data_IF_118354020603
#
_entry.id   IF_118354020603
#
_cell.length_a   1.000
_cell.length_b   1.000
_cell.length_c   1.000
_cell.angle_alpha   90.00
_cell.angle_beta   90.00
_cell.angle_gamma   90.00
#
_symmetry.space_group_name_H-M   'P 1'
#
loop_
_entity.id
_entity.type
_entity.pdbx_description
1 polymer ?
#
# COMPACT_ATOMS: atom_id res chain seq x y z
N UNK A 1 -2.09 30.39 -0.99
CA UNK A 1 -2.67 30.49 -2.72
C UNK A 1 -1.98 29.84 -3.65
N UNK A 2 -0.94 29.80 -3.94
CA UNK A 2 0.14 29.21 -5.13
C UNK A 2 -0.28 27.26 -5.12
N UNK A 3 -0.30 26.87 -4.17
CA UNK A 3 -1.06 25.05 -4.47
C UNK A 3 -2.29 25.08 -4.44
N UNK A 4 -3.39 25.92 -4.33
CA UNK A 4 -4.68 26.26 -4.58
C UNK A 4 -4.84 25.81 -6.42
N UNK A 5 -4.07 27.45 -6.75
CA UNK A 5 -3.92 27.60 -8.48
C UNK A 5 -3.45 26.71 -9.04
N UNK A 6 -2.57 25.78 -8.40
CA UNK A 6 -1.73 25.35 -9.57
C UNK A 6 -2.81 23.77 -9.36
N UNK A 7 -3.08 23.48 -8.39
CA UNK A 7 -4.44 22.28 -8.03
C UNK A 7 -5.74 22.16 -9.41
N UNK A 8 -5.85 23.81 -9.35
CA UNK A 8 -6.96 23.69 -10.44
C UNK A 8 -6.36 24.13 -11.43
N UNK A 9 -5.22 24.05 -11.77
CA UNK A 9 -4.53 24.57 -13.49
C UNK A 9 -4.72 22.51 -13.88
N UNK A 10 -4.18 21.80 -12.98
CA UNK A 10 -3.71 20.37 -12.82
C UNK A 10 -4.83 19.74 -13.38
N UNK A 11 -6.35 19.76 -12.38
CA UNK A 11 -7.14 18.98 -12.48
C UNK A 11 -8.04 18.61 -13.56
N UNK A 12 -8.16 19.74 -14.53
CA UNK A 12 -8.56 19.48 -16.02
C UNK A 12 -7.82 18.64 -16.69
N UNK A 13 -6.93 18.61 -16.53
CA UNK A 13 -5.56 17.54 -17.42
C UNK A 13 -5.58 16.34 -16.63
N UNK A 14 -5.96 16.29 -15.26
CA UNK A 14 -5.46 14.90 -14.83
C UNK A 14 -7.28 14.08 -15.31
N UNK A 15 -8.15 14.83 -15.04
CA UNK A 15 -9.74 14.77 -15.93
C UNK A 15 -9.59 13.95 -17.60
N UNK A 16 -9.00 14.79 -18.02
CA UNK A 16 -8.87 14.35 -19.26
C UNK A 16 -7.89 13.22 -19.67
N UNK A 17 -6.58 13.30 -19.07
CA UNK A 17 -6.26 12.05 -19.15
C UNK A 17 -7.03 10.92 -18.18
N UNK A 18 -7.48 10.70 -17.67
CA UNK A 18 -8.08 9.56 -17.21
C UNK A 18 -9.40 9.12 -18.08
N UNK A 19 -9.97 9.84 -18.66
CA UNK A 19 -10.72 9.41 -19.86
C UNK A 19 -10.04 8.32 -20.82
N UNK A 20 -8.57 8.58 -21.14
CA UNK A 20 -8.01 8.19 -22.45
C UNK A 20 -8.15 6.78 -22.22
N UNK A 21 -8.72 6.02 -23.54
CA UNK A 21 -8.54 4.69 -23.28
C UNK A 21 -6.88 4.19 -23.04
N UNK A 22 -7.10 2.89 -23.19
CA UNK A 22 -5.70 2.32 -21.99
C UNK A 22 -4.73 2.47 -23.04
N UNK A 23 -4.90 2.18 -24.39
CA UNK A 23 -3.73 2.12 -25.13
C UNK A 23 -2.81 3.43 -24.88
N UNK A 24 -3.58 4.69 -24.89
CA UNK A 24 -3.25 6.04 -24.82
C UNK A 24 -2.42 6.66 -23.50
N UNK A 25 -3.38 6.07 -22.70
CA UNK A 25 -2.67 5.94 -21.12
C UNK A 25 -1.21 5.51 -21.02
N UNK A 26 -1.17 4.51 -21.64
CA UNK A 26 -0.45 3.37 -21.75
C UNK A 26 1.27 4.63 -22.52
N UNK A 27 1.03 4.73 -23.50
CA UNK A 27 1.63 5.70 -24.36
C UNK A 27 2.29 7.11 -23.95
N UNK A 28 1.53 7.58 -22.83
CA UNK A 28 1.56 8.61 -22.05
C UNK A 28 2.55 8.18 -20.75
N UNK A 29 2.08 6.47 -20.53
CA UNK A 29 2.95 6.13 -18.98
C UNK A 29 4.57 6.09 -19.52
N UNK A 30 4.63 5.62 -21.01
CA UNK A 30 6.38 5.37 -21.41
C UNK A 30 6.97 6.63 -21.40
N UNK A 31 5.89 7.98 -22.31
CA UNK A 31 6.61 9.15 -21.54
C UNK A 31 6.95 9.47 -20.31
N UNK A 32 5.92 9.18 -19.54
CA UNK A 32 6.22 9.81 -18.11
C UNK A 32 7.53 9.01 -17.36
N UNK A 33 8.00 7.47 -18.35
CA UNK A 33 8.72 6.84 -17.20
C UNK A 33 10.22 7.63 -17.72
N UNK A 34 10.42 7.57 -19.37
CA UNK A 34 11.36 8.04 -19.91
C UNK A 34 11.91 10.00 -19.13
N UNK A 35 10.88 10.84 -19.07
CA UNK A 35 10.81 11.74 -17.98
C UNK A 35 11.04 11.56 -16.47
N UNK A 36 10.68 10.77 -15.83
CA UNK A 36 10.86 10.74 -15.00
C UNK A 36 12.50 10.15 -14.41
N UNK A 37 12.69 8.64 -15.03
CA UNK A 37 14.15 8.35 -14.95
C UNK A 37 15.34 9.36 -15.85
N UNK A 38 14.85 9.37 -17.30
CA UNK A 38 16.06 10.19 -18.10
C UNK A 38 16.24 11.77 -17.63
N UNK A 39 14.73 12.33 -17.58
CA UNK A 39 15.64 13.78 -17.78
C UNK A 39 15.37 14.21 -16.21
N UNK A 40 14.50 14.03 -15.45
CA UNK A 40 14.20 14.47 -13.85
C UNK A 40 15.15 14.26 -12.81
N UNK A 41 15.02 12.51 -12.80
CA UNK A 41 16.35 11.54 -11.69
C UNK A 41 14.62 11.17 -11.02
N UNK A 42 13.55 11.59 -11.12
CA UNK A 42 12.57 11.52 -9.76
C UNK A 42 12.96 10.64 -8.20
N UNK A 43 14.03 11.05 -7.30
CA UNK A 43 14.39 10.26 -6.45
C UNK A 43 15.26 8.94 -6.88
N UNK A 44 16.00 9.11 -7.36
CA UNK A 44 17.18 8.32 -8.33
C UNK A 44 17.75 7.73 -7.57
N UNK A 45 18.53 8.69 -6.36
CA UNK A 45 19.61 8.47 -5.34
C UNK A 45 18.83 7.15 -4.35
N UNK A 46 17.82 7.58 -4.05
CA UNK A 46 16.96 6.70 -3.07
C UNK A 46 16.50 5.71 -3.93
N UNK A 47 16.28 5.25 -5.07
CA UNK A 47 15.57 3.95 -5.73
C UNK A 47 17.13 3.00 -5.50
N UNK A 48 17.88 3.96 -6.09
CA UNK A 48 19.16 3.17 -6.22
C UNK A 48 19.51 2.32 -4.89
N UNK A 49 19.86 3.17 -3.81
CA UNK A 49 20.77 3.15 -2.68
C UNK A 49 19.40 2.16 -1.84
N UNK A 50 18.40 2.05 -1.89
CA UNK A 50 17.10 1.23 -1.39
C UNK A 50 17.63 0.08 -2.07
N UNK A 51 17.62 -0.15 -3.59
CA UNK A 51 17.82 -1.27 -4.18
C UNK A 51 19.18 -2.12 -4.04
N UNK A 52 20.55 -1.43 -3.76
CA UNK A 52 21.50 -2.02 -3.87
C UNK A 52 21.92 -2.67 -2.06
N UNK A 53 20.92 -1.81 -0.93
CA UNK A 53 21.14 -2.69 -0.06
C UNK A 53 19.77 -3.61 0.69
N UNK A 54 18.77 -3.62 -0.49
CA UNK A 54 17.97 -4.51 -0.27
C UNK A 54 18.26 -5.88 -1.27
N UNK A 55 19.53 -5.72 -1.82
CA UNK A 55 19.87 -7.00 -2.78
C UNK A 55 21.51 -6.79 -2.84
N UNK A 56 22.35 -7.08 -1.82
CA UNK A 56 23.61 -6.81 -1.33
C UNK A 56 24.12 -8.00 -2.60
N UNK A 57 23.86 -8.99 -2.88
CA UNK A 57 24.31 -9.84 -3.75
C UNK A 57 23.82 -9.74 -5.06
N UNK A 58 23.50 -8.63 -5.97
CA UNK A 58 22.86 -8.19 -7.41
C UNK A 58 24.20 -7.76 -7.66
N UNK A 59 24.27 -7.97 -8.36
CA UNK A 59 25.35 -6.64 -9.64
C UNK A 59 24.64 -5.41 -9.74
N UNK A 60 25.39 -4.59 -10.27
CA UNK A 60 25.30 -3.38 -10.57
C UNK A 60 24.10 -3.50 -11.82
N UNK A 61 24.19 -4.26 -13.19
CA UNK A 61 23.49 -4.32 -13.98
C UNK A 61 22.39 -4.94 -13.52
N UNK A 62 21.91 -5.83 -12.59
CA UNK A 62 20.55 -6.42 -12.55
C UNK A 62 20.06 -5.13 -11.63
N UNK A 63 21.10 -4.58 -10.73
CA UNK A 63 20.47 -3.79 -10.06
C UNK A 63 19.83 -2.38 -10.92
N UNK A 64 20.30 -2.06 -11.80
CA UNK A 64 19.89 -0.95 -12.98
C UNK A 64 18.31 -1.63 -13.63
N UNK A 65 18.51 -2.84 -14.18
CA UNK A 65 17.21 -3.45 -15.11
C UNK A 65 15.98 -3.45 -14.11
N UNK A 66 16.14 -4.07 -12.52
CA UNK A 66 15.15 -3.71 -11.42
C UNK A 66 14.81 -2.24 -11.34
N UNK A 67 15.75 -1.48 -11.08
CA UNK A 67 15.01 -0.15 -11.42
C UNK A 67 14.49 0.70 -12.51
N UNK A 68 14.84 0.10 -13.61
CA UNK A 68 14.24 0.94 -15.02
C UNK A 68 13.00 0.08 -15.10
N UNK A 69 12.65 -0.56 -14.77
CA UNK A 69 11.75 -2.29 -14.69
C UNK A 69 10.68 -0.88 -13.46
N UNK A 70 11.11 -0.82 -12.11
CA UNK A 70 10.63 -0.30 -11.17
C UNK A 70 9.94 1.13 -11.96
N UNK A 71 10.30 2.12 -12.73
CA UNK A 71 10.19 3.36 -13.25
C UNK A 71 9.39 3.07 -14.47
N UNK A 72 8.80 1.94 -15.38
CA UNK A 72 8.33 1.88 -16.24
C UNK A 72 6.32 1.30 -15.27
N UNK A 73 6.73 0.60 -13.87
CA UNK A 73 5.74 0.01 -13.34
C UNK A 73 5.05 1.37 -12.77
N UNK A 74 6.03 2.21 -12.25
CA UNK A 74 5.61 3.48 -11.44
C UNK A 74 5.32 4.58 -12.16
N UNK A 75 5.50 4.46 -13.29
CA UNK A 75 4.41 5.83 -14.32
C UNK A 75 3.07 4.91 -14.56
N UNK A 76 3.16 3.47 -14.91
CA UNK A 76 1.81 2.96 -15.22
C UNK A 76 1.22 3.15 -13.93
N UNK A 77 1.63 3.02 -12.70
CA UNK A 77 0.95 2.89 -11.23
C UNK A 77 0.17 4.41 -11.47
N UNK A 78 0.61 5.38 -11.27
CA UNK A 78 0.20 6.84 -11.58
C UNK A 78 -0.24 7.09 -12.45
N UNK A 79 -0.41 6.86 -13.39
CA UNK A 79 -1.80 6.99 -14.36
C UNK A 79 -2.91 6.03 -13.78
N UNK A 80 -2.73 4.69 -13.37
CA UNK A 80 -3.81 3.76 -13.79
C UNK A 80 -4.63 4.28 -12.06
N UNK A 81 -3.94 4.96 -11.23
CA UNK A 81 -4.52 6.00 -9.84
C UNK A 81 -5.04 6.89 -10.64
N UNK A 82 -4.62 7.66 -11.49
CA UNK A 82 -5.78 8.84 -12.45
C UNK A 82 -7.07 8.41 -12.82
N UNK A 83 -6.55 7.01 -13.42
CA UNK A 83 -7.81 5.99 -14.15
C UNK A 83 -9.05 5.65 -13.23
N UNK A 84 -8.58 5.80 -11.93
CA UNK A 84 -10.14 5.73 -10.80
C UNK A 84 -11.21 6.84 -10.93
N UNK A 85 -10.55 8.15 -11.78
CA UNK A 85 -11.77 9.21 -11.89
C UNK A 85 -13.19 8.57 -12.97
N UNK A 86 -12.24 8.01 -13.30
CA UNK A 86 -13.42 7.54 -14.87
C UNK A 86 -14.07 6.35 -14.92
N UNK A 87 -12.64 5.10 -14.51
CA UNK A 87 -12.88 3.80 -14.62
C UNK A 87 -14.37 3.41 -13.96
N UNK A 88 -15.36 2.19 -14.66
CA UNK A 88 -16.15 1.80 -14.39
C UNK A 88 -16.11 0.67 -13.78
N UNK A 89 -17.05 0.38 -12.85
CA UNK A 89 -17.19 -0.68 -11.37
C UNK A 89 -16.59 -2.00 -12.74
N UNK A 90 -17.46 -2.39 -13.87
CA UNK A 90 -17.45 -3.53 -14.66
C UNK A 90 -16.04 -3.08 -15.64
N UNK A 91 -15.53 -2.20 -15.33
CA UNK A 91 -13.99 -1.98 -16.64
C UNK A 91 -12.92 -2.63 -15.16
N UNK A 92 -13.52 -2.06 -13.95
CA UNK A 92 -12.04 -2.18 -12.99
C UNK A 92 -12.28 -3.52 -12.51
N UNK A 93 -13.21 -4.39 -12.44
CA UNK A 93 -13.38 -5.93 -12.11
C UNK A 93 -12.44 -6.73 -12.81
N UNK A 94 -12.38 -5.99 -14.31
CA UNK A 94 -12.26 -7.17 -15.59
C UNK A 94 -10.18 -6.43 -15.26
N UNK A 95 -9.88 -5.68 -14.61
CA UNK A 95 -8.18 -5.40 -14.83
C UNK A 95 -8.16 -5.77 -13.28
N UNK A 96 -8.61 -5.92 -12.08
CA UNK A 96 -8.33 -6.58 -10.64
C UNK A 96 -9.25 -7.61 -10.24
N UNK A 97 -8.62 -8.76 -9.55
CA UNK A 97 -9.55 -9.27 -9.24
C UNK A 97 -9.32 -10.12 -8.32
N UNK A 98 -9.79 -10.93 -7.25
CA UNK A 98 -9.01 -12.41 -6.35
C UNK A 98 -9.02 -13.58 -7.07
N UNK A 99 -7.79 -13.77 -6.74
CA UNK A 99 -7.07 -15.13 -7.53
C UNK A 99 -8.56 -16.66 -6.53
N UNK A 100 -8.01 -16.14 -5.11
CA UNK A 100 -9.06 -17.29 -4.06
C UNK A 100 -9.31 -16.27 -2.94
N UNK A 101 -10.64 -15.93 -2.89
CA UNK A 101 -11.03 -15.17 -1.94
C UNK A 101 -11.73 -16.32 -0.56
N UNK A 102 -11.79 -17.21 -0.48
CA UNK A 102 -12.35 -18.64 0.18
C UNK A 102 -12.19 -18.40 1.34
N UNK A 103 -10.71 -18.12 2.01
CA UNK A 103 -10.95 -17.44 3.68
C UNK A 103 -11.82 -16.50 4.25
N UNK A 104 -11.71 -15.69 3.15
CA UNK A 104 -12.30 -14.32 3.48
C UNK A 104 -14.00 -14.27 3.38
N UNK A 105 -14.24 -15.07 2.55
CA UNK A 105 -16.11 -15.83 2.60
C UNK A 105 -16.10 -15.98 4.13
N UNK A 106 -15.34 -17.41 4.54
CA UNK A 106 -15.28 -18.12 5.48
C UNK A 106 -15.32 -17.20 6.82
N UNK A 107 -14.70 -16.36 6.70
CA UNK A 107 -14.42 -15.25 8.04
C UNK A 107 -16.03 -14.42 7.81
N UNK A 108 -16.43 -14.29 7.04
CA UNK A 108 -17.89 -13.54 6.67
C UNK A 108 -18.72 -14.24 6.51
N UNK A 109 -19.07 -16.03 6.32
CA UNK A 109 -20.08 -16.43 6.71
C UNK A 109 -19.93 -16.85 8.64
N UNK A 110 -19.35 -16.72 9.17
CA UNK A 110 -18.69 -16.81 10.55
C UNK A 110 -18.77 -15.34 11.51
N UNK A 111 -19.51 -14.37 10.61
CA UNK A 111 -19.98 -13.06 11.03
C UNK A 111 -18.49 -12.15 11.66
N UNK A 112 -17.54 -12.68 11.47
CA UNK A 112 -15.94 -12.28 11.78
C UNK A 112 -15.47 -10.69 11.03
N UNK A 113 -15.62 -9.86 11.58
CA UNK A 113 -14.44 -8.92 10.90
C UNK A 113 -13.31 -9.13 10.66
N UNK A 114 -12.07 -8.55 9.97
CA UNK A 114 -10.89 -8.80 9.60
C UNK A 114 -10.71 -7.86 9.24
N UNK A 115 -8.80 -8.07 9.91
CA UNK A 115 -7.78 -6.98 9.18
C UNK A 115 -7.00 -7.39 8.07
N UNK A 116 -6.68 -7.13 6.97
CA UNK A 116 -6.17 -7.23 5.83
C UNK A 116 -5.17 -6.36 5.35
N UNK A 117 -3.96 -6.58 6.07
CA UNK A 117 -2.58 -6.16 6.01
C UNK A 117 -1.84 -6.32 4.45
N UNK A 118 -1.40 -5.51 4.11
CA UNK A 118 -0.78 -5.35 3.02
C UNK A 118 0.60 -4.28 3.00
N UNK A 119 1.81 -4.79 1.98
CA UNK A 119 2.46 -3.64 1.73
C UNK A 119 2.35 -2.71 0.03
N UNK A 120 2.84 -1.63 -0.08
CA UNK A 120 2.95 -1.01 -1.53
C UNK A 120 3.51 -1.55 -2.47
N UNK A 121 3.43 -3.20 -2.65
CA UNK A 121 3.57 -3.85 -3.33
C UNK A 121 2.62 -3.94 -4.58
N UNK A 122 2.84 -3.73 -6.17
CA UNK A 122 1.85 -4.09 -6.99
C UNK A 122 0.58 -2.74 -7.19
N UNK A 123 -0.62 -2.90 -7.71
CA UNK A 123 -1.26 -1.80 -7.66
C UNK A 123 -2.16 -1.73 -6.47
N UNK A 124 -2.02 -1.22 -5.28
CA UNK A 124 -2.64 -0.90 -4.44
C UNK A 124 -3.63 -0.14 -4.21
N UNK A 125 -3.31 0.83 -5.26
CA UNK A 125 -4.67 2.05 -5.26
C UNK A 125 -5.88 1.17 -5.75
N UNK A 126 -5.73 0.53 -6.91
CA UNK A 126 -6.93 -0.57 -7.89
C UNK A 126 -7.38 -1.43 -6.65
N UNK A 127 -6.54 -1.91 -5.50
CA UNK A 127 -6.79 -3.32 -4.91
C UNK A 127 -8.07 -2.78 -4.02
N UNK A 128 -8.03 -1.41 -3.32
CA UNK A 128 -9.06 -1.11 -2.40
C UNK A 128 -10.46 -1.37 -3.20
N UNK A 129 -10.50 -0.53 -4.16
CA UNK A 129 -12.18 -0.48 -4.73
C UNK A 129 -11.91 -1.81 -5.60
N UNK A 130 -10.76 -2.41 -5.91
CA UNK A 130 -11.49 -4.03 -6.68
C UNK A 130 -11.64 -4.90 -4.84
N UNK A 131 -11.33 -4.68 -4.15
CA UNK A 131 -12.04 -5.54 -2.96
C UNK A 131 -13.56 -4.93 -2.05
N UNK A 132 -13.38 -3.46 -2.53
CA UNK A 132 -14.72 -2.89 -2.24
C UNK A 132 -16.29 -3.30 -2.94
N UNK A 133 -15.48 -4.27 -4.24
CA UNK A 133 -16.62 -4.26 -5.61
C UNK A 133 -16.93 -5.62 -5.50
N UNK A 134 -15.98 -6.05 -4.63
CA UNK A 134 -15.79 -7.80 -4.75
C UNK A 134 -16.02 -9.35 -3.85
N UNK A 135 -15.89 -8.38 -2.46
CA UNK A 135 -16.31 -9.22 -1.01
C UNK A 135 -17.60 -8.27 -0.68
N UNK A 136 -17.95 -9.15 0.19
CA UNK A 136 -19.13 -9.22 0.81
C UNK A 136 -19.12 -8.02 2.05
N UNK A 137 -17.91 -7.82 2.39
CA UNK A 137 -18.04 -7.11 3.79
C UNK A 137 -18.45 -5.08 3.21
N UNK A 138 -18.09 -4.51 4.64
CA UNK A 138 -17.81 -3.13 4.39
C UNK A 138 -16.43 -2.95 4.30
N UNK A 139 -15.99 -3.33 2.81
CA UNK A 139 -14.51 -2.90 2.78
C UNK A 139 -14.11 -0.98 2.93
N UNK A 140 -13.06 -1.45 4.21
CA UNK A 140 -12.73 -0.18 4.64
C UNK A 140 -11.19 -0.01 4.41
N UNK A 141 -10.38 0.96 4.00
CA UNK A 141 -9.32 1.06 3.94
C UNK A 141 -8.60 2.66 4.41
N UNK A 142 -7.36 2.21 5.35
CA UNK A 142 -7.06 3.24 5.98
C UNK A 142 -5.95 4.02 5.63
N UNK A 143 -5.88 5.42 5.42
CA UNK A 143 -5.65 6.75 5.19
C UNK A 143 -4.87 7.48 6.04
N UNK A 144 -3.90 8.62 5.36
CA UNK A 144 -2.99 9.48 6.19
C UNK A 144 -3.56 10.46 5.26
N UNK A 145 -4.07 11.76 6.11
CA UNK A 145 -4.54 12.83 5.02
C UNK A 145 -3.20 13.38 4.60
N UNK A 146 -3.03 13.97 3.04
CA UNK A 146 -2.30 14.68 2.45
C UNK A 146 -1.71 16.14 2.87
N UNK A 147 -0.57 16.84 2.89
CA UNK A 147 -0.50 17.99 3.19
C UNK A 147 -1.58 19.31 2.25
N UNK A 148 -1.67 18.67 1.08
CA UNK A 148 -2.56 19.81 0.15
C UNK A 148 -4.11 19.59 0.53
N UNK A 149 -4.75 19.94 0.91
CA UNK A 149 -6.20 19.76 0.94
C UNK A 149 -7.18 19.25 -0.24
N UNK A 150 -6.22 20.15 -1.22
CA UNK A 150 -7.17 20.00 -2.84
C UNK A 150 -6.78 18.49 -3.31
N UNK A 151 -5.52 18.33 -3.03
CA UNK A 151 -5.28 16.88 -3.26
C UNK A 151 -5.82 15.58 -2.37
N UNK A 152 -5.69 15.98 -1.56
CA UNK A 152 -6.53 15.09 -0.27
C UNK A 152 -7.96 14.58 -0.65
N UNK A 153 -8.81 15.77 -0.97
CA UNK A 153 -9.93 15.42 -1.56
C UNK A 153 -10.00 14.58 -2.86
N UNK A 154 -9.20 15.21 -3.36
CA UNK A 154 -9.19 14.12 -5.09
C UNK A 154 -8.91 12.99 -4.49
N UNK A 155 -7.71 13.03 -4.01
CA UNK A 155 -7.25 11.64 -3.79
C UNK A 155 -8.12 10.55 -2.92
N UNK A 156 -8.84 10.79 -1.86
CA UNK A 156 -10.08 9.96 -0.97
C UNK A 156 -11.31 10.01 -1.72
N UNK A 157 -12.11 11.09 -2.98
CA UNK A 157 -12.60 10.32 -4.15
C UNK A 157 -12.68 9.77 -4.90
N UNK A 158 -11.37 9.52 -5.25
CA UNK A 158 -10.39 8.16 -6.06
C UNK A 158 -10.46 7.11 -5.14
N UNK A 159 -10.43 7.05 -3.95
CA UNK A 159 -10.33 5.74 -3.50
C UNK A 159 -11.61 5.31 -2.78
N UNK A 160 -12.65 6.30 -2.44
CA UNK A 160 -14.03 5.90 -2.58
C UNK A 160 -14.39 5.58 -3.26
N UNK A 161 -14.82 6.17 -4.09
CA UNK A 161 -16.13 6.31 -5.82
C UNK A 161 -16.53 4.89 -6.31
N UNK A 162 -15.75 3.91 -5.95
CA UNK A 162 -16.19 2.93 -6.30
C UNK A 162 -16.24 1.38 -4.77
N UNK A 163 -16.59 1.54 -3.59
CA UNK A 163 -16.79 1.10 -2.57
C UNK A 163 -16.04 1.32 -1.40
N UNK A 164 -14.90 1.35 -1.21
CA UNK A 164 -14.34 1.62 0.18
C UNK A 164 -14.75 2.57 1.02
N UNK A 165 -14.96 2.66 2.25
CA UNK A 165 -14.88 3.51 3.22
C UNK A 165 -13.61 3.78 3.66
N UNK A 166 -13.36 5.25 3.61
CA UNK A 166 -11.70 5.68 4.09
C UNK A 166 -11.78 5.78 5.58
N UNK A 167 -11.07 5.45 6.58
CA UNK A 167 -10.70 5.59 7.43
C UNK A 167 -9.16 6.41 7.84
N UNK A 168 -9.40 7.74 8.61
CA UNK A 168 -8.40 8.34 8.60
C UNK A 168 -7.26 7.76 9.84
N UNK A 169 -6.27 7.42 9.64
CA UNK A 169 -5.39 6.51 10.35
C UNK A 169 -5.21 6.98 11.57
N UNK A 170 -5.26 8.25 12.72
CA UNK A 170 -5.57 8.66 13.53
C UNK A 170 -6.80 8.30 14.56
N UNK A 171 -7.96 8.53 13.61
CA UNK A 171 -9.22 8.08 14.66
C UNK A 171 -9.94 6.20 13.91
N UNK A 172 -9.20 5.83 13.25
CA UNK A 172 -8.93 4.11 12.99
C UNK A 172 -9.60 3.84 14.08
N UNK A 173 -8.97 3.20 15.00
CA UNK A 173 -9.09 2.50 16.15
C UNK A 173 -10.52 2.52 16.65
N UNK A 174 -10.47 3.79 17.23
CA UNK A 174 -12.28 4.27 18.11
C UNK A 174 -13.28 4.22 16.77
N UNK A 175 -12.90 4.35 15.52
CA UNK A 175 -14.23 4.19 14.49
C UNK A 175 -14.33 2.30 14.37
N UNK A 176 -12.91 1.75 14.67
CA UNK A 176 -13.21 0.34 14.52
C UNK A 176 -14.15 -0.20 15.52
N UNK A 177 -13.83 0.53 16.69
CA UNK A 177 -14.38 -0.07 18.04
C UNK A 177 -15.76 0.27 17.95
N UNK A 178 -16.98 1.24 17.22
CA UNK A 178 -17.90 1.47 17.41
C UNK A 178 -18.42 0.74 16.59
N UNK A 179 -18.10 0.38 15.36
CA UNK A 179 -18.68 -0.29 14.41
C UNK A 179 -18.73 -1.81 14.29
N UNK A 180 -18.70 -2.24 15.35
CA UNK A 180 -19.13 -3.57 16.44
C UNK A 180 -20.39 -4.40 15.35
N UNK A 181 -21.10 -3.27 15.20
CA UNK A 181 -21.96 -3.68 14.38
C UNK A 181 -22.56 -4.25 12.89
N UNK A 182 -21.84 -4.18 12.65
CA UNK A 182 -20.80 -4.36 10.86
C UNK A 182 -19.79 -5.15 11.02
N UNK A 183 -19.68 -6.30 9.73
CA UNK A 183 -18.78 -6.98 9.54
C UNK A 183 -18.25 -6.37 8.46
N UNK A 184 -16.86 -5.89 8.84
CA UNK A 184 -15.64 -5.38 8.51
C UNK A 184 -14.47 -5.88 7.55
N UNK A 185 -13.79 -5.59 6.40
CA UNK A 185 -12.51 -5.94 5.92
C UNK A 185 -11.63 -4.60 6.30
N UNK A 186 -10.79 -4.56 7.25
CA UNK A 186 -10.13 -3.27 7.73
C UNK A 186 -8.74 -3.54 7.03
N UNK A 187 -8.00 -2.60 5.29
CA UNK A 187 -7.26 -2.95 5.10
C UNK A 187 -6.28 -1.53 5.61
N UNK A 188 -4.90 -2.23 5.64
CA UNK A 188 -3.71 -1.16 6.66
C UNK A 188 -2.28 -1.79 5.52
N UNK A 189 -2.35 -0.83 4.75
CA UNK A 189 -0.56 -1.03 4.96
C UNK A 189 0.03 -0.70 5.86
N UNK A 190 1.37 -1.61 5.70
CA UNK A 190 2.13 -1.53 6.83
C UNK A 190 3.40 -1.46 6.79
N UNK A 191 3.91 -1.86 5.60
CA UNK A 191 4.87 -1.20 5.17
C UNK A 191 5.87 0.11 5.27
N UNK A 192 5.03 1.36 5.58
CA UNK A 192 5.72 2.95 5.58
C UNK A 192 6.40 2.52 6.97
N UNK A 193 7.04 3.10 7.57
CA UNK A 193 7.87 3.79 8.84
C UNK A 193 6.89 4.95 9.35
N UNK A 194 6.61 4.09 10.79
CA UNK A 194 6.19 5.16 11.90
C UNK A 194 7.72 6.05 12.37
N UNK A 195 7.33 7.48 13.48
CA UNK A 195 7.95 7.64 14.18
C UNK A 195 9.17 7.08 14.75
N UNK A 196 10.47 6.79 14.95
CA UNK A 196 10.84 5.82 15.69
C UNK A 196 10.65 5.57 17.23
N UNK A 197 9.94 5.93 17.92
CA UNK A 197 9.77 6.02 19.57
C UNK A 197 8.78 5.28 19.62
N UNK A 198 7.84 4.74 18.13
CA UNK A 198 6.62 4.53 18.37
C UNK A 198 6.30 2.89 17.28
N UNK A 199 7.96 2.70 17.42
CA UNK A 199 8.25 1.68 15.82
C UNK A 199 8.38 0.28 16.60
N UNK A 200 7.80 -1.06 16.17
CA UNK A 200 8.26 -2.17 15.73
C UNK A 200 9.30 -2.36 14.99
N UNK A 201 10.65 -2.48 15.41
CA UNK A 201 11.61 -2.98 15.27
C UNK A 201 12.31 -4.46 14.58
N UNK A 202 12.25 -4.60 13.70
CA UNK A 202 13.05 -5.55 12.79
C UNK A 202 13.81 -5.62 11.59
N UNK A 203 14.18 -6.98 11.28
CA UNK A 203 15.08 -7.02 10.05
C UNK A 203 13.94 -6.65 8.88
N UNK A 204 14.26 -6.05 7.98
CA UNK A 204 13.50 -5.73 6.16
C UNK A 204 14.55 -5.49 5.13
N UNK A 205 14.44 -6.58 4.55
CA UNK A 205 15.65 -6.28 3.47
C UNK A 205 16.51 -6.33 3.94
N UNK A 206 16.93 -7.05 4.46
CA UNK A 206 18.99 -6.74 5.33
C UNK A 206 19.02 -5.94 6.51
N UNK A 207 17.89 -4.93 6.36
CA UNK A 207 18.23 -3.74 7.26
C UNK A 207 17.25 -3.71 8.37
N UNK A 208 18.05 -3.18 9.69
CA UNK A 208 16.94 -2.50 10.33
C UNK A 208 15.89 -1.63 9.88
N UNK A 209 14.46 -1.92 10.47
CA UNK A 209 13.50 -1.25 9.92
C UNK A 209 11.87 -0.95 10.96
N UNK A 210 11.99 0.53 11.25
CA UNK A 210 10.24 0.27 12.26
C UNK A 210 9.29 -0.03 11.15
N UNK A 211 8.21 -0.94 12.06
CA UNK A 211 6.88 -1.38 11.93
C UNK A 211 5.80 -0.39 12.75
N UNK A 212 4.39 0.32 11.88
CA UNK A 212 3.81 0.60 12.46
C UNK A 212 2.81 -1.00 14.00
N UNK A 213 2.78 -0.51 14.64
CA UNK A 213 2.59 -1.84 15.94
C UNK A 213 0.46 -1.10 15.86
N UNK A 214 0.02 -0.14 15.42
CA UNK A 214 -1.24 -0.13 15.46
C UNK A 214 -2.53 -1.32 14.82
N UNK A 215 -1.81 -2.05 13.50
CA UNK A 215 -2.78 -2.59 13.20
C UNK A 215 -2.46 -3.71 14.10
N UNK A 216 -1.71 -4.61 14.55
CA UNK A 216 -1.37 -5.95 15.07
C UNK A 216 -2.21 -5.56 16.85
N UNK A 217 -1.87 -4.23 17.14
CA UNK A 217 -2.46 -4.05 18.48
C UNK A 217 -4.01 -3.99 18.60
N UNK A 218 -4.85 -3.48 17.64
CA UNK A 218 -6.32 -3.44 17.27
C UNK A 218 -6.93 -5.06 16.87
N UNK A 219 -5.87 -5.79 16.07
CA UNK A 219 -6.21 -6.90 15.52
C UNK A 219 -6.32 -7.89 16.68
N UNK A 220 -5.00 -7.70 18.08
CA UNK A 220 -4.82 -8.31 19.16
C UNK A 220 -6.54 -8.23 20.26
N UNK A 221 -6.50 -6.66 20.14
CA UNK A 221 -7.61 -6.24 21.24
C UNK A 221 -9.09 -6.72 20.50
N UNK A 222 -9.25 -6.94 19.32
CA UNK A 222 -10.50 -7.41 18.85
C UNK A 222 -10.83 -8.75 18.77
N UNK A 223 -9.47 -9.59 19.36
CA UNK A 223 -9.67 -11.05 18.35
C UNK A 223 -10.35 -11.44 16.82
N UNK A 224 -9.34 -10.01 16.17
CA UNK A 224 -9.94 -10.44 14.26
C UNK A 224 -8.85 -11.09 13.77
N UNK A 225 -9.68 -11.97 12.83
CA UNK A 225 -8.87 -13.05 11.99
C UNK A 225 -7.39 -11.53 11.05
N UNK A 226 -6.36 -11.78 10.98
CA UNK A 226 -5.13 -11.21 10.62
C UNK A 226 -5.31 -12.02 8.96
N UNK A 227 -5.20 -11.19 7.62
CA UNK A 227 -5.21 -11.61 6.36
C UNK A 227 -4.12 -10.46 5.98
N UNK A 228 -3.14 -11.49 5.06
CA UNK A 228 -2.17 -10.64 4.11
C UNK A 228 -2.68 -10.34 2.82
N UNK A 229 -2.56 -9.94 2.34
CA UNK A 229 -2.96 -9.47 1.13
C UNK A 229 -1.30 -9.00 -0.06
N UNK A 230 -1.43 -9.56 -0.86
CA UNK A 230 -0.80 -9.00 -2.47
C UNK A 230 -1.15 -9.11 -3.22
N UNK A 231 -0.90 -7.74 -4.18
CA UNK A 231 -1.53 -7.51 -5.33
C UNK A 231 0.20 -7.48 -7.09
N UNK A 232 -0.30 -8.97 -7.11
CA UNK A 232 0.26 -9.11 -8.04
C UNK A 232 -0.02 -8.59 -9.79
N UNK A 233 1.09 -8.41 -10.13
CA UNK A 233 0.90 -8.14 -11.78
C UNK A 233 1.14 -9.43 -12.76
N UNK A 234 -0.17 -9.26 -13.29
CA UNK A 234 0.03 -10.67 -14.52
C UNK A 234 0.34 -10.37 -15.86
N UNK A 235 -0.10 -8.99 -16.13
CA UNK A 235 0.32 -8.17 -17.32
C UNK A 235 0.23 -6.65 -16.99
N UNK A 236 0.45 -5.86 -17.63
CA UNK A 236 0.52 -4.25 -17.83
C UNK A 236 -1.14 -4.07 -17.73
N UNK A 237 -1.61 -3.29 -16.75
CA UNK A 237 -3.04 -2.92 -16.33
C UNK A 237 -4.31 -3.69 -15.91
N UNK A 238 -3.37 -5.22 -15.98
CA UNK A 238 -4.01 -6.56 -15.11
C UNK A 238 -3.51 -6.99 -13.96
N UNK A 239 -4.15 -7.20 -13.01
CA UNK A 239 -3.86 -7.70 -11.21
C UNK A 239 -4.33 -8.63 -11.08
N UNK A 240 -3.82 -9.49 -10.02
CA UNK A 240 -4.82 -10.32 -8.94
C UNK A 240 -4.39 -10.12 -7.71
N UNK A 241 -5.74 -10.06 -7.13
CA UNK A 241 -5.12 -10.12 -5.60
C UNK A 241 -5.18 -11.73 -4.48
N UNK A 242 -3.83 -11.63 -4.10
CA UNK A 242 -3.46 -12.68 -3.66
C UNK A 242 -3.85 -12.94 -1.80
N UNK A 243 -4.28 -14.08 -1.09
CA UNK A 243 -4.66 -13.51 0.27
C UNK A 243 -4.19 -15.10 1.15
N UNK A 244 -3.54 -14.12 2.40
CA UNK A 244 -3.34 -15.70 3.01
C UNK A 244 -3.12 -15.34 4.53
N UNK A 245 -3.64 -16.33 5.15
CA UNK A 245 -4.52 -16.27 6.65
C UNK A 245 -2.64 -15.83 7.79
N UNK A 246 -2.68 -14.96 8.11
CA UNK A 246 -1.41 -15.12 9.20
C UNK A 246 -1.98 -15.79 10.41
N UNK A 247 -3.35 -15.10 10.79
CA UNK A 247 -3.92 -16.18 11.74
C UNK A 247 -5.91 -15.74 11.69
N UNK A 248 -5.98 -16.84 12.78
CA UNK A 248 -8.09 -16.70 12.59
C UNK A 248 -8.38 -16.13 13.54
N UNK A 249 -7.42 -15.65 14.89
CA UNK A 249 -7.41 -14.51 16.05
C UNK A 249 -6.08 -14.27 16.91
N UNK A 250 -6.08 -13.09 16.09
CA UNK A 250 -4.88 -12.56 16.85
C UNK A 250 -5.17 -12.30 18.21
N UNK A 251 -6.06 -12.29 18.88
CA UNK A 251 -6.13 -12.49 20.40
C UNK A 251 -4.99 -13.47 21.09
N UNK A 252 -4.76 -14.55 20.19
CA UNK A 252 -3.63 -15.69 20.82
C UNK A 252 -2.43 -15.37 20.32
N UNK A 253 -1.70 -14.68 19.36
CA UNK A 253 -0.66 -14.00 19.00
C UNK A 253 0.56 -13.14 19.99
N UNK A 254 1.52 -13.45 20.19
CA UNK A 254 2.74 -11.99 21.15
C UNK A 254 2.38 -11.10 20.23
N UNK A 255 2.81 -10.08 21.23
CA UNK A 255 3.43 -8.68 20.38
C UNK A 255 4.72 -8.86 19.18
N UNK A 256 3.94 -8.89 18.02
CA UNK A 256 5.28 -8.42 17.28
C UNK A 256 5.00 -9.66 16.42
N UNK A 257 4.13 -10.82 16.70
CA UNK A 257 4.09 -11.80 15.58
C UNK A 257 3.55 -11.99 14.92
N UNK A 258 2.51 -10.96 14.73
CA UNK A 258 1.82 -10.40 13.33
C UNK A 258 2.47 -9.53 12.77
N UNK A 259 3.45 -8.94 12.86
CA UNK A 259 4.48 -7.81 12.27
C UNK A 259 4.91 -8.63 11.84
N UNK A 260 5.94 -9.61 12.46
CA UNK A 260 6.98 -10.74 11.68
C UNK A 260 6.27 -11.28 10.72
N UNK A 261 5.41 -11.97 10.78
CA UNK A 261 4.56 -13.06 9.76
C UNK A 261 4.36 -11.54 8.03
N UNK A 262 3.80 -10.64 9.05
CA UNK A 262 3.78 -9.96 7.45
C UNK A 262 4.96 -9.18 6.82
N UNK A 263 6.26 -9.05 7.41
CA UNK A 263 7.01 -8.51 7.12
C UNK A 263 7.78 -10.05 6.37
N UNK A 264 8.03 -11.45 6.81
CA UNK A 264 8.54 -12.35 6.14
C UNK A 264 7.74 -12.89 5.03
N UNK A 265 6.04 -12.20 5.19
CA UNK A 265 5.58 -12.39 3.84
C UNK A 265 6.14 -11.65 2.74
N UNK A 266 6.28 -10.36 2.72
CA UNK A 266 6.41 -8.78 1.92
C UNK A 266 7.63 -9.10 1.30
N UNK A 267 8.54 -9.84 2.41
CA UNK A 267 10.29 -9.58 1.43
C UNK A 267 9.81 -10.80 0.56
N UNK A 268 9.60 -12.38 0.25
CA UNK A 268 9.10 -12.75 -0.09
C UNK A 268 8.78 -12.33 -1.64
N UNK A 269 7.56 -11.76 -1.46
CA UNK A 269 6.92 -10.98 -2.72
C UNK A 269 7.95 -9.97 -3.67
N UNK A 270 8.53 -9.50 -2.58
CA UNK A 270 9.69 -8.43 -3.34
C UNK A 270 10.57 -8.92 -4.14
N UNK A 271 10.85 -10.11 -3.30
CA UNK A 271 12.03 -10.69 -3.95
C UNK A 271 11.85 -11.53 -5.56
N UNK A 272 9.98 -12.22 -5.81
CA UNK A 272 9.90 -12.68 -6.90
C UNK A 272 9.36 -11.31 -7.92
N UNK A 273 9.15 -10.17 -7.12
CA UNK A 273 8.75 -9.16 -8.16
C UNK A 273 9.58 -7.93 -7.69
N UNK A 274 10.82 -7.58 -7.59
CA UNK A 274 11.27 -6.29 -6.63
C UNK A 274 10.97 -5.30 -7.48
N UNK A 275 10.48 -5.04 -8.99
CA UNK A 275 10.51 -3.81 -9.45
C UNK A 275 8.89 -3.05 -9.15
N UNK A 276 8.10 -4.06 -8.57
CA UNK A 276 6.72 -3.45 -8.11
C UNK A 276 6.31 -3.34 -6.69
N UNK A 277 7.77 -2.67 -6.10
CA UNK A 277 7.67 -2.30 -4.82
C UNK A 277 8.15 -0.78 -4.56
N UNK A 278 7.55 -0.16 -3.89
CA UNK A 278 7.82 1.40 -3.83
C UNK A 278 9.13 1.83 -3.64
N UNK A 279 9.93 1.73 -3.91
CA UNK A 279 11.68 1.89 -3.99
C UNK A 279 11.79 3.74 -3.58
N UNK A 280 10.60 4.23 -4.58
CA UNK A 280 10.35 5.55 -4.20
C UNK A 280 10.52 6.20 -2.78
N UNK A 281 10.02 5.56 -1.35
CA UNK A 281 9.60 5.68 -0.64
C UNK A 281 11.34 5.56 0.44
N UNK A 282 11.66 6.89 1.05
CA UNK A 282 12.66 6.54 2.13
C UNK A 282 12.50 5.72 3.20
N UNK A 283 12.37 4.75 3.04
CA UNK A 283 12.09 3.65 4.49
C UNK A 283 12.70 3.52 5.27
N UNK A 284 13.66 3.34 5.39
CA UNK A 284 14.67 3.50 6.30
C UNK A 284 15.36 4.96 6.41
N UNK A 285 15.07 5.58 6.27
CA UNK A 285 15.54 7.31 7.32
C UNK A 285 15.97 7.24 8.09
N UNK A 286 15.20 6.46 9.07
CA UNK A 286 15.67 6.29 10.74
C UNK A 286 16.29 5.38 10.96
N UNK A 287 17.42 5.29 11.95
CA UNK A 287 17.94 3.87 12.57
C UNK A 287 17.70 3.76 13.84
N UNK A 288 17.74 2.26 14.12
CA UNK A 288 17.09 1.71 15.25
C UNK A 288 17.69 2.76 16.54
N UNK A 289 16.73 3.19 17.11
CA UNK A 289 17.25 3.89 18.30
C UNK A 289 18.11 3.12 19.06
N UNK A 290 19.41 3.26 19.93
CA UNK A 290 20.40 2.33 20.66
C UNK A 290 19.74 2.68 22.29
N UNK A 291 19.63 1.12 22.70
CA UNK A 291 18.77 0.79 23.94
C UNK A 291 19.38 1.74 25.18
N UNK A 292 20.60 2.57 24.88
CA UNK A 292 21.46 2.77 25.88
C UNK A 292 20.41 4.21 26.30
N UNK A 293 19.67 4.95 25.28
CA UNK A 293 19.48 6.55 25.37
C UNK A 293 17.64 6.87 26.09
N UNK A 294 17.44 5.49 26.78
CA UNK A 294 16.36 5.32 27.34
C UNK A 294 16.28 5.54 28.98
N UNK A 295 17.61 5.37 29.66
CA UNK A 295 17.71 5.35 31.38
C UNK A 295 17.66 6.98 31.66
N UNK A 296 17.92 7.81 30.18
CA UNK A 296 18.14 9.69 30.91
C UNK A 296 16.90 10.62 30.92
N UNK A 297 15.58 10.14 31.22
CA UNK A 297 14.47 10.67 30.97
C UNK A 297 13.67 10.93 32.46
N UNK A 298 14.00 9.99 33.22
CA UNK A 298 13.06 9.50 34.77
C UNK A 298 13.92 10.29 35.98
N UNK A 299 14.59 11.15 35.87
CA UNK A 299 15.14 11.80 36.64
C UNK A 299 15.30 13.13 37.22
#
# INVERSE_FOLDING_TARGET
MQQKILFYLLLPLLITISYLPFRFLYLLSDLLCFIFKDIIGYRKSTVIENLKRAFPNKSEKEIKVISDNFYAYFSDFILETIKLYSISAKKLKKHISFEDKSILEEHYKKGKSVILVLGHLGNWEWAGPGAGLDLPFVFQAIYKRLLNPHFDKLVLRLRSRLGPELLEMKSAPRNMLMDKNRITCTAFPMDQRPPPEYAYWTKFMNRDAGFFMGPEKIARKMGYPVIYAKVERVKRGFYKMHVREISDNAGNMKDGEVIEAFVRQLEKDIELSPELYLWSHKRWKHDRPNASRHSKTNA
#
